data_IF_851103649584
#
_entry.id   IF_851103649584
#
_cell.length_a   1.000
_cell.length_b   1.000
_cell.length_c   1.000
_cell.angle_alpha   90.00
_cell.angle_beta   90.00
_cell.angle_gamma   90.00
#
_symmetry.space_group_name_H-M   'P 1'
#
loop_
_entity.id
_entity.type
_entity.pdbx_description
1 polymer ?
#
# COMPACT_ATOMS: atom_id res chain seq x y z
N UNK A 1 1.26 -20.03 0.09
CA UNK A 1 1.42 -18.65 -0.11
C UNK A 1 2.43 -17.75 0.15
N UNK A 2 2.82 -16.90 -0.68
CA UNK A 2 3.29 -15.51 -0.37
C UNK A 2 2.56 -14.38 -0.39
N UNK A 3 2.64 -13.78 0.32
CA UNK A 3 1.53 -12.48 0.30
C UNK A 3 3.00 -11.13 0.44
N UNK A 4 2.99 -10.03 -0.72
CA UNK A 4 3.62 -8.99 -1.50
C UNK A 4 2.49 -7.66 -0.84
N UNK A 5 2.70 -7.08 0.35
CA UNK A 5 1.60 -5.65 0.30
C UNK A 5 2.66 -5.15 0.08
N UNK A 6 2.28 -3.69 -0.73
CA UNK A 6 2.69 -2.71 -1.06
C UNK A 6 1.90 -1.67 -0.61
N UNK A 7 2.70 -0.91 0.45
CA UNK A 7 1.83 0.48 1.27
C UNK A 7 2.57 1.91 0.57
N UNK A 8 2.04 3.12 0.77
CA UNK A 8 2.65 3.91 0.45
C UNK A 8 1.57 4.58 -0.31
N UNK A 9 2.24 6.43 -0.51
CA UNK A 9 1.18 7.24 -0.51
C UNK A 9 1.34 7.15 -2.06
N UNK A 10 -0.12 8.06 -2.70
CA UNK A 10 -0.34 8.47 -4.34
C UNK A 10 0.74 8.67 -4.95
N UNK A 11 1.36 8.02 -5.99
CA UNK A 11 1.97 8.34 -7.23
C UNK A 11 3.56 7.74 -6.52
N UNK A 12 3.47 6.92 -5.57
CA UNK A 12 4.61 6.60 -4.65
C UNK A 12 5.17 5.16 -6.49
N UNK A 13 4.22 4.74 -7.04
CA UNK A 13 4.60 4.05 -8.10
C UNK A 13 4.11 2.29 -7.53
N UNK A 14 3.44 2.13 -6.51
CA UNK A 14 3.01 1.11 -6.41
C UNK A 14 2.56 0.36 -7.87
N UNK A 15 1.62 0.66 -8.59
CA UNK A 15 0.91 -0.17 -9.48
C UNK A 15 1.76 -0.54 -10.52
N UNK A 16 2.74 0.38 -10.87
CA UNK A 16 3.99 0.01 -11.37
C UNK A 16 4.86 -1.12 -11.43
N UNK A 17 5.28 -1.02 -9.97
CA UNK A 17 6.00 -2.38 -9.48
C UNK A 17 4.88 -3.47 -9.40
N UNK A 18 3.81 -3.17 -8.73
CA UNK A 18 2.51 -4.39 -8.57
C UNK A 18 2.44 -5.20 -9.62
N UNK A 19 2.39 -4.70 -11.14
CA UNK A 19 2.11 -4.97 -12.15
C UNK A 19 3.77 -5.67 -12.79
N UNK A 20 5.15 -5.14 -12.99
CA UNK A 20 6.07 -5.56 -13.08
C UNK A 20 6.70 -6.60 -12.13
N UNK A 21 6.16 -7.13 -11.29
CA UNK A 21 6.32 -7.83 -10.40
C UNK A 21 5.52 -9.43 -10.71
N UNK A 22 3.96 -8.69 -11.03
CA UNK A 22 3.12 -9.95 -11.49
C UNK A 22 3.59 -10.73 -12.70
N UNK A 23 4.09 -10.09 -13.70
CA UNK A 23 4.78 -10.26 -14.91
C UNK A 23 5.70 -11.44 -14.52
N UNK A 24 6.41 -11.35 -13.69
CA UNK A 24 7.72 -12.12 -13.03
C UNK A 24 7.41 -13.39 -12.14
N UNK A 25 6.14 -13.12 -11.63
CA UNK A 25 6.05 -14.32 -10.42
C UNK A 25 5.03 -14.94 -10.98
N UNK A 26 5.31 -16.54 -11.65
CA UNK A 26 4.21 -17.23 -11.73
C UNK A 26 2.91 -17.42 -10.79
N UNK A 27 1.72 -17.97 -11.34
CA UNK A 27 0.25 -18.10 -10.37
C UNK A 27 -0.19 -16.74 -9.59
N UNK A 28 0.27 -15.43 -9.70
CA UNK A 28 0.37 -14.34 -9.23
C UNK A 28 -0.94 -13.71 -9.33
N UNK A 29 -1.43 -12.98 -8.62
CA UNK A 29 -2.87 -12.64 -8.84
C UNK A 29 -2.71 -11.08 -7.73
N UNK A 30 -3.07 -10.06 -8.18
CA UNK A 30 -3.12 -8.52 -7.89
C UNK A 30 -4.53 -8.58 -7.49
N UNK A 31 -4.22 -8.06 -6.27
CA UNK A 31 -5.56 -7.23 -4.96
C UNK A 31 -5.70 -5.92 -5.05
N UNK A 32 -6.00 -5.47 -5.88
CA UNK A 32 -6.30 -3.89 -6.40
C UNK A 32 -6.59 -2.92 -4.91
N UNK A 33 -5.94 -1.78 -5.23
CA UNK A 33 -6.82 -0.50 -4.15
C UNK A 33 -8.50 -0.36 -4.24
N UNK A 34 -9.21 -1.09 -5.16
CA UNK A 34 -10.41 -0.90 -5.21
C UNK A 34 -11.15 -2.01 -4.65
N UNK A 35 -10.43 -3.29 -4.46
CA UNK A 35 -10.63 -3.99 -3.52
C UNK A 35 -10.06 -4.13 -1.98
N UNK A 36 -9.33 -2.95 -1.84
CA UNK A 36 -8.97 -3.32 -0.17
C UNK A 36 -9.10 -1.95 0.29
N UNK A 37 -9.11 -0.80 -0.29
CA UNK A 37 -9.34 0.70 0.31
C UNK A 37 -10.58 1.02 -0.07
N UNK A 38 -11.36 1.19 -1.53
CA UNK A 38 -12.37 1.74 -2.03
C UNK A 38 -13.72 1.88 -1.23
N UNK A 39 -13.88 0.31 -0.65
CA UNK A 39 -15.00 -0.19 0.04
C UNK A 39 -15.05 0.58 0.88
N UNK A 40 -14.19 1.25 1.70
CA UNK A 40 -14.29 1.89 2.90
C UNK A 40 -13.69 3.54 2.91
N UNK A 41 -13.78 3.57 1.31
CA UNK A 41 -13.40 5.25 0.97
C UNK A 41 -13.73 6.28 1.88
N UNK A 42 -15.08 6.44 2.58
CA UNK A 42 -15.73 7.52 2.86
C UNK A 42 -15.94 7.05 4.37
N UNK A 43 -15.54 5.66 4.99
CA UNK A 43 -15.54 5.38 5.98
C UNK A 43 -14.27 5.09 6.48
N UNK A 44 -14.04 6.04 7.78
CA UNK A 44 -12.70 6.28 8.17
C UNK A 44 -12.65 5.64 9.57
N UNK A 45 -14.02 4.73 9.96
CA UNK A 45 -13.79 4.15 11.51
C UNK A 45 -12.74 2.92 11.77
N UNK A 46 -12.25 2.68 12.50
CA UNK A 46 -11.59 1.91 12.74
C UNK A 46 -11.63 0.15 12.77
N UNK A 47 -12.42 0.31 13.59
CA UNK A 47 -13.24 -1.10 13.76
C UNK A 47 -13.90 -1.42 12.51
N UNK A 48 -14.64 -0.99 11.73
CA UNK A 48 -15.05 -1.51 10.52
C UNK A 48 -13.84 -1.62 9.30
N UNK A 49 -12.70 -0.77 9.55
CA UNK A 49 -11.52 -1.24 8.27
C UNK A 49 -11.00 -2.66 9.36
N UNK A 50 -10.84 -3.02 10.36
CA UNK A 50 -10.40 -4.23 10.90
C UNK A 50 -11.24 -5.16 10.78
N UNK A 51 -13.03 -5.08 10.83
CA UNK A 51 -13.33 -6.09 10.31
C UNK A 51 -13.37 -6.06 8.81
N UNK A 52 -13.45 -5.12 7.98
CA UNK A 52 -13.21 -5.56 6.45
C UNK A 52 -11.77 -5.82 6.31
N UNK A 53 -10.96 -5.62 6.93
CA UNK A 53 -9.29 -6.53 6.44
C UNK A 53 -9.61 -7.97 6.91
N UNK A 54 -10.47 -8.75 8.14
CA UNK A 54 -10.54 -9.99 8.90
C UNK A 54 -11.34 -10.37 7.53
N UNK A 55 -12.64 -10.01 6.88
CA UNK A 55 -13.17 -10.66 5.44
C UNK A 55 -12.09 -10.86 4.39
N UNK A 56 -11.15 -9.98 4.27
CA UNK A 56 -10.42 -10.00 2.95
C UNK A 56 -9.62 -11.14 2.86
N UNK A 57 -9.09 -11.26 4.10
CA UNK A 57 -8.02 -12.51 5.27
C UNK A 57 -9.12 -13.62 4.96
N UNK A 58 -10.22 -13.90 5.25
CA UNK A 58 -11.17 -14.86 4.93
C UNK A 58 -11.10 -15.76 3.31
N UNK A 59 -10.99 -14.60 2.27
CA UNK A 59 -11.11 -14.58 0.81
C UNK A 59 -9.98 -15.00 0.80
N UNK A 60 -8.67 -14.75 1.18
CA UNK A 60 -7.71 -14.76 0.76
C UNK A 60 -7.21 -16.14 0.87
N UNK A 61 -7.69 -16.89 1.82
CA UNK A 61 -7.52 -18.10 2.53
C UNK A 61 -8.06 -19.34 1.48
N UNK A 62 -8.86 -19.12 0.33
CA UNK A 62 -9.45 -19.68 -0.49
C UNK A 62 -8.95 -19.35 -1.78
N UNK A 63 -7.62 -18.82 -1.94
CA UNK A 63 -7.14 -18.68 -3.41
C UNK A 63 -6.15 -19.40 -3.43
N UNK A 64 -5.90 -19.88 -4.66
CA UNK A 64 -5.26 -20.95 -5.22
C UNK A 64 -4.15 -20.35 -5.73
N UNK A 65 -3.76 -18.93 -5.77
CA UNK A 65 -2.21 -18.39 -6.70
C UNK A 65 -1.01 -18.38 -5.26
N UNK A 66 0.16 -18.79 -5.68
CA UNK A 66 0.77 -18.79 -4.98
C UNK A 66 1.72 -17.53 -4.55
N UNK A 67 1.10 -16.58 -5.04
CA UNK A 67 1.74 -15.12 -4.17
C UNK A 67 0.52 -14.20 -4.70
N UNK A 68 0.13 -13.32 -3.60
CA UNK A 68 -0.38 -12.15 -3.74
C UNK A 68 -0.28 -11.00 -3.31
N UNK A 69 -0.53 -10.00 -4.20
CA UNK A 69 0.49 -8.98 -4.56
C UNK A 69 -0.79 -7.90 -4.00
N UNK A 70 -0.85 -7.18 -3.45
CA UNK A 70 -1.80 -6.74 -2.17
C UNK A 70 -1.58 -4.94 -2.33
N UNK A 71 -2.42 -4.21 -2.78
CA UNK A 71 -2.24 -2.91 -3.32
C UNK A 71 -3.14 -2.04 -1.54
N UNK A 72 -2.25 -1.59 -0.64
CA UNK A 72 -2.38 -1.09 0.35
C UNK A 72 -3.45 -2.04 1.25
N UNK A 73 -2.95 -1.91 2.19
CA UNK A 73 -4.01 -2.76 3.56
C UNK A 73 -3.67 -1.93 4.52
N UNK A 74 -3.80 -2.76 5.66
CA UNK A 74 -3.79 -2.54 7.11
C UNK A 74 -2.44 -0.99 7.78
N UNK A 75 -1.74 -0.72 7.23
CA UNK A 75 -0.83 1.03 7.44
C UNK A 75 -1.78 1.70 6.62
N UNK A 76 -2.16 1.82 5.54
CA UNK A 76 -2.99 2.69 4.97
C UNK A 76 -4.24 2.85 5.67
N UNK A 77 -4.99 1.86 6.20
CA UNK A 77 -5.96 1.79 7.00
C UNK A 77 -6.24 2.33 8.27
N UNK A 78 -4.52 1.92 8.90
CA UNK A 78 -4.59 2.62 10.63
C UNK A 78 -4.48 4.18 9.79
N UNK A 79 -3.39 4.45 9.48
CA UNK A 79 -3.26 6.13 9.10
C UNK A 79 -4.77 6.88 8.74
N UNK A 80 -5.49 6.49 7.83
CA UNK A 80 -6.73 6.73 7.60
C UNK A 80 -7.48 6.97 8.83
N UNK A 81 -7.81 6.04 9.77
CA UNK A 81 -8.40 6.08 11.29
C UNK A 81 -7.98 6.82 12.00
N UNK A 82 -6.54 7.48 11.88
CA UNK A 82 -5.74 7.96 12.73
C UNK A 82 -5.40 6.78 14.23
N UNK A 83 -5.65 5.70 13.95
CA UNK A 83 -5.71 4.36 14.79
C UNK A 83 -4.03 4.47 15.37
N UNK A 84 -3.79 3.78 16.15
CA UNK A 84 -2.48 3.05 16.04
C UNK A 84 -2.35 1.86 15.34
N UNK A 85 -1.12 1.74 15.06
CA UNK A 85 -0.79 -0.10 14.56
C UNK A 85 -1.20 -0.98 15.33
N UNK A 86 -0.97 -0.39 16.44
CA UNK A 86 -1.01 -1.73 17.57
C UNK A 86 -2.55 -2.38 17.69
N UNK A 87 -3.43 -1.45 17.37
CA UNK A 87 -4.95 -1.75 17.52
C UNK A 87 -5.08 -2.66 15.83
N UNK A 88 -4.46 -2.63 14.59
CA UNK A 88 -4.14 -3.33 14.02
C UNK A 88 -3.15 -4.36 14.16
N UNK A 89 -3.01 -5.09 15.78
CA UNK A 89 -1.93 -6.46 15.12
C UNK A 89 -2.94 -8.06 14.69
N UNK A 90 -3.69 -8.02 15.71
CA UNK A 90 -4.92 -9.21 14.92
C UNK A 90 -4.80 -9.08 13.90
N UNK A 91 -4.34 -8.04 12.51
CA UNK A 91 -4.56 -8.08 10.99
C UNK A 91 -3.10 -8.87 11.18
N UNK A 92 -2.06 -8.19 11.24
CA UNK A 92 -0.78 -8.60 11.46
C UNK A 92 -0.93 -10.15 11.49
N UNK A 93 -0.81 -10.59 12.73
CA UNK A 93 -1.10 -12.10 12.93
C UNK A 93 -2.22 -13.27 12.05
N UNK A 94 -2.86 -12.54 11.23
CA UNK A 94 -3.96 -13.31 10.75
C UNK A 94 -2.75 -13.66 9.02
N UNK A 95 -2.41 -12.34 8.97
CA UNK A 95 -1.22 -12.79 7.72
C UNK A 95 -0.28 -13.53 8.30
N UNK A 96 0.13 -13.52 9.10
CA UNK A 96 1.58 -14.65 9.24
C UNK A 96 0.99 -16.25 9.66
N UNK A 97 -0.38 -16.46 10.13
CA UNK A 97 -1.20 -17.61 10.03
C UNK A 97 -1.22 -18.21 7.97
N UNK A 98 -1.72 -16.86 7.76
CA UNK A 98 -2.02 -17.20 6.64
C UNK A 98 -1.15 -17.70 5.32
N UNK A 99 0.63 -16.90 5.53
CA UNK A 99 1.26 -17.24 4.62
C UNK A 99 2.96 -16.62 4.84
N UNK A 100 3.87 -16.35 4.67
CA UNK A 100 4.61 -15.87 4.01
C UNK A 100 4.38 -14.59 3.70
N UNK A 101 4.22 -13.31 4.49
CA UNK A 101 4.01 -11.99 4.16
C UNK A 101 5.11 -11.08 4.45
N UNK A 102 5.54 -10.18 3.14
CA UNK A 102 6.18 -9.56 3.39
C UNK A 102 5.94 -7.86 2.81
N UNK A 103 6.07 -7.08 3.82
CA UNK A 103 5.57 -5.41 3.82
C UNK A 103 6.49 -4.87 2.73
N UNK A 104 6.12 -4.02 1.51
CA UNK A 104 7.26 -3.22 0.95
C UNK A 104 6.36 -1.90 0.84
N UNK A 105 7.25 -0.89 1.53
CA UNK A 105 6.66 0.75 1.83
C UNK A 105 7.28 1.47 0.56
N UNK A 106 6.75 1.69 -0.09
CA UNK A 106 7.24 2.80 -1.31
C UNK A 106 7.36 4.68 -0.38
N UNK A 107 8.56 4.58 -1.16
CA UNK A 107 8.71 6.19 -0.74
C UNK A 107 9.20 7.34 -1.44
N UNK A 108 8.72 8.44 -1.44
CA UNK A 108 9.18 9.46 -2.48
C UNK A 108 10.02 10.43 -1.62
N UNK A 109 11.20 11.01 -2.12
CA UNK A 109 11.87 12.04 -1.46
C UNK A 109 11.03 13.16 -1.34
N UNK A 110 10.68 13.70 0.12
CA UNK A 110 9.48 14.65 0.48
C UNK A 110 9.44 15.91 -0.81
N UNK A 111 10.69 16.51 -1.10
CA UNK A 111 10.79 17.77 -2.09
C UNK A 111 10.32 17.13 -3.01
N UNK A 112 10.59 16.29 -3.52
CA UNK A 112 10.12 15.04 -4.83
C UNK A 112 8.45 14.92 -4.75
N UNK A 113 8.05 15.24 -3.89
CA UNK A 113 6.61 14.67 -3.55
C UNK A 113 5.25 15.43 -4.60
N UNK A 114 5.58 16.87 -4.58
CA UNK A 114 4.62 17.20 -5.15
C UNK A 114 5.00 17.34 -6.55
N UNK A 115 6.26 17.46 -7.40
CA UNK A 115 6.25 17.27 -8.58
C UNK A 115 5.73 16.19 -9.11
N UNK A 116 5.68 14.71 -8.26
CA UNK A 116 5.50 13.75 -8.26
C UNK A 116 3.73 13.87 -8.36
N UNK A 117 3.09 14.43 -7.84
CA UNK A 117 1.56 14.62 -7.60
C UNK A 117 1.41 15.11 -9.02
N UNK A 118 1.65 16.39 -9.42
CA UNK A 118 1.36 16.98 -10.84
C UNK A 118 1.76 16.32 -11.62
N UNK A 119 2.75 15.44 -12.46
CA UNK A 119 3.27 14.93 -13.02
C UNK A 119 1.88 13.30 -13.13
N UNK A 120 1.27 12.65 -12.15
CA UNK A 120 0.20 12.27 -12.43
C UNK A 120 -1.16 12.43 -12.64
N UNK A 121 -1.17 13.77 -11.98
CA UNK A 121 -2.52 14.38 -12.20
C UNK A 121 -3.09 14.61 -13.71
N UNK A 122 -1.19 14.72 -14.66
CA UNK A 122 -1.67 15.16 -15.95
C UNK A 122 -1.93 13.64 -16.58
N UNK A 123 -2.36 12.77 -16.47
CA UNK A 123 -2.58 11.33 -17.11
C UNK A 123 -3.76 10.25 -16.26
N UNK A 124 -4.01 11.08 -15.05
CA UNK A 124 -4.95 10.02 -14.43
C UNK A 124 -6.15 10.34 -15.02
N UNK A 125 -7.28 9.86 -14.64
CA UNK A 125 -9.00 9.99 -14.95
C UNK A 125 -8.96 11.39 -14.30
N UNK A 126 -10.66 11.91 -14.56
CA UNK A 126 -10.94 13.12 -14.23
C UNK A 126 -11.62 12.28 -12.51
N UNK A 127 -12.05 11.03 -12.74
CA UNK A 127 -12.66 11.00 -11.13
C UNK A 127 -11.77 10.99 -9.72
N UNK A 128 -10.48 10.08 -10.06
CA UNK A 128 -9.50 10.60 -9.55
C UNK A 128 -8.90 12.10 -8.72
N UNK A 129 -9.08 13.01 -9.95
CA UNK A 129 -8.80 14.21 -9.61
C UNK A 129 -9.76 15.14 -9.12
N UNK A 130 -11.14 14.56 -9.13
CA UNK A 130 -12.13 15.00 -8.21
C UNK A 130 -12.59 14.58 -7.04
N UNK A 131 -11.69 13.58 -6.68
CA UNK A 131 -11.71 13.04 -5.31
C UNK A 131 -10.74 13.73 -4.42
N UNK A 132 -9.54 13.80 -5.04
CA UNK A 132 -8.62 14.47 -3.98
C UNK A 132 -8.46 15.87 -4.12
N UNK A 133 -10.10 16.33 -3.41
CA UNK A 133 -9.78 17.78 -2.74
C UNK A 133 -8.49 18.88 -2.55
N UNK A 134 -8.65 20.13 -2.73
CA UNK A 134 -7.62 20.82 -2.29
C UNK A 134 -6.44 21.36 -3.61
N UNK A 135 -5.68 22.44 -3.37
CA UNK A 135 -4.85 22.48 -3.99
C UNK A 135 -3.70 21.43 -4.18
N UNK A 136 -2.79 21.78 -5.13
CA UNK A 136 -1.37 21.27 -5.00
C UNK A 136 -0.53 20.99 -4.19
N UNK A 137 0.13 21.93 -3.27
CA UNK A 137 0.64 22.08 -2.39
C UNK A 137 -0.01 21.90 -0.76
N UNK A 138 -1.75 21.81 -1.35
CA UNK A 138 -2.28 21.17 0.41
C UNK A 138 -2.14 19.08 0.30
N UNK A 139 -2.60 18.82 -1.11
CA UNK A 139 -2.26 17.91 -1.52
C UNK A 139 -0.82 16.71 -1.38
N UNK A 140 0.80 17.76 -1.35
CA UNK A 140 1.82 17.23 -1.63
C UNK A 140 2.16 17.77 0.62
N UNK A 141 1.72 18.53 0.85
CA UNK A 141 1.80 18.23 2.70
C UNK A 141 1.05 16.87 2.89
N UNK A 142 -0.64 16.89 2.51
CA UNK A 142 -0.72 15.66 3.44
C UNK A 142 -0.77 14.37 2.91
N UNK A 143 0.44 14.40 1.70
CA UNK A 143 1.30 12.78 1.01
C UNK A 143 2.25 12.87 2.28
N UNK A 144 3.08 14.20 2.43
CA UNK A 144 4.35 13.80 3.32
C UNK A 144 3.84 13.52 4.51
N UNK A 145 2.88 14.26 5.14
CA UNK A 145 2.92 13.51 6.66
C UNK A 145 2.22 12.07 6.34
N UNK A 146 1.53 11.64 5.29
CA UNK A 146 0.65 10.28 5.03
C UNK A 146 2.25 9.25 5.01
N UNK A 147 3.30 9.85 4.27
CA UNK A 147 4.32 8.87 3.74
C UNK A 147 5.44 8.71 5.28
N UNK A 148 5.27 9.92 6.38
CA UNK A 148 6.09 9.58 6.98
C UNK A 148 5.45 8.85 8.87
N UNK A 149 4.31 9.35 8.40
CA UNK A 149 3.54 8.21 9.48
C UNK A 149 3.93 6.74 9.05
N UNK A 150 3.54 6.20 7.63
CA UNK A 150 3.59 4.73 7.35
C UNK A 150 4.73 4.74 7.55
N UNK A 151 6.28 5.65 7.57
CA UNK A 151 6.99 4.85 8.32
C UNK A 151 7.29 4.93 9.39
N UNK A 152 6.81 5.38 10.24
CA UNK A 152 6.53 5.04 11.80
C UNK A 152 6.15 3.47 11.99
N UNK A 153 4.77 3.54 11.08
CA UNK A 153 4.13 2.39 11.46
C UNK A 153 5.43 1.00 10.67
N UNK A 154 5.95 1.30 9.87
CA UNK A 154 6.74 0.08 9.60
C UNK A 154 7.84 0.11 10.04
N UNK A 155 8.38 1.11 11.17
CA UNK A 155 9.31 0.20 11.90
C UNK A 155 8.56 -0.25 13.61
N UNK A 156 7.67 -0.56 13.87
CA UNK A 156 6.79 -1.17 14.51
C UNK A 156 5.69 -2.14 13.88
N UNK A 157 5.36 -2.53 12.67
CA UNK A 157 5.19 -3.32 12.22
C UNK A 157 5.67 -4.99 12.83
N UNK A 158 5.20 -5.96 13.07
CA UNK A 158 5.76 -7.35 13.49
C UNK A 158 6.19 -8.03 11.93
N UNK A 159 5.35 -7.48 10.72
CA UNK A 159 5.89 -8.13 10.11
C UNK A 159 7.08 -7.90 9.19
N UNK A 160 7.66 -9.33 8.38
CA UNK A 160 8.71 -8.73 7.42
C UNK A 160 8.59 -7.62 6.57
N UNK A 161 9.63 -6.68 6.46
CA UNK A 161 9.35 -5.45 6.31
C UNK A 161 10.56 -4.38 5.09
N UNK A 162 10.46 -4.03 4.06
CA UNK A 162 11.38 -3.48 3.30
C UNK A 162 11.20 -1.91 3.32
N UNK A 163 11.62 -0.80 3.17
CA UNK A 163 11.58 0.48 2.73
C UNK A 163 12.20 0.89 1.37
N UNK A 164 11.40 1.02 0.38
CA UNK A 164 12.24 1.14 -1.24
C UNK A 164 11.75 2.58 -1.71
N UNK A 165 13.23 3.87 -1.93
CA UNK A 165 13.21 4.91 -2.25
C UNK A 165 12.48 4.82 -3.89
N UNK A 166 11.57 5.18 -4.18
CA UNK A 166 11.33 5.44 -6.01
C UNK A 166 10.83 6.62 -6.59
N UNK A 167 11.83 7.48 -6.02
CA UNK A 167 12.17 8.86 -6.36
C UNK A 167 12.96 9.27 -7.93
N UNK A 168 13.68 7.92 -8.36
CA UNK A 168 14.59 7.82 -9.88
C UNK A 168 13.60 7.14 -10.68
N UNK A 169 12.40 6.22 -10.23
CA UNK A 169 11.76 5.32 -10.67
C UNK A 169 12.59 4.39 -11.50
N UNK A 170 13.52 3.82 -10.74
CA UNK A 170 14.26 3.18 -11.45
C UNK A 170 13.66 1.58 -10.75
N UNK A 171 12.94 1.42 -11.47
CA UNK A 171 11.73 -0.07 -11.02
C UNK A 171 12.77 -1.46 -11.33
N UNK A 172 13.54 -1.02 -12.00
CA UNK A 172 14.67 -2.86 -12.27
C UNK A 172 15.19 -2.79 -10.69
N UNK A 173 15.92 -1.58 -10.36
CA UNK A 173 16.66 -1.57 -9.00
C UNK A 173 15.54 -1.88 -8.03
N UNK A 174 14.21 -1.34 -7.92
CA UNK A 174 13.32 -1.53 -7.03
C UNK A 174 12.72 -3.05 -6.89
N UNK A 175 12.96 -3.83 -8.02
CA UNK A 175 12.07 -4.87 -8.00
C UNK A 175 13.21 -6.00 -7.21
N UNK A 176 14.67 -6.05 -7.53
CA UNK A 176 15.83 -6.70 -7.22
C UNK A 176 15.57 -6.10 -5.58
N UNK A 177 15.50 -5.46 -5.30
CA UNK A 177 15.21 -5.47 -3.66
C UNK A 177 14.52 -6.33 -3.23
N UNK A 178 13.27 -5.93 -3.89
CA UNK A 178 12.11 -7.16 -3.49
C UNK A 178 12.55 -8.26 -3.52
N UNK A 179 12.76 -9.47 -4.78
CA UNK A 179 13.28 -10.29 -4.97
C UNK A 179 14.08 -10.94 -4.40
N UNK A 180 15.26 -10.35 -3.42
CA UNK A 180 16.34 -10.67 -2.90
C UNK A 180 15.42 -10.41 -1.18
N UNK A 181 14.53 -10.19 -0.79
CA UNK A 181 13.74 -10.39 0.90
C UNK A 181 13.04 -11.58 0.43
#
# INVERSE_FOLDING_TARGET
MKLIIFEGIASSGKTTLERLLADKLPNSKIVTEGDTLMPLIENRDQVAAIDYLRKLITVFKKETADYLIIDRFHLTHAFRSHASLKEFSSIEESLRELGETLLVLLTIDTDSIKARIEETMSYRRDQWKKGAQGTLEEKAIYYAEQQEQLKRFQQVTTLPSIIIDTTNKDWENCLLQIEDT
#
